data_IF_794323804081
#
_entry.id   IF_794323804081
#
_cell.length_a   1.000
_cell.length_b   1.000
_cell.length_c   1.000
_cell.angle_alpha   90.00
_cell.angle_beta   90.00
_cell.angle_gamma   90.00
#
_symmetry.space_group_name_H-M   'P 1'
#
loop_
_entity.id
_entity.type
_entity.pdbx_description
1 polymer ?
#
# COMPACT_ATOMS: atom_id res chain seq x y z
N UNK A 1 -23.05 4.87 -8.09
CA UNK A 1 -22.87 4.20 -9.30
C UNK A 1 -21.97 2.71 -8.61
N UNK A 2 -21.07 2.31 -7.40
CA UNK A 2 -21.18 0.79 -6.88
C UNK A 2 -22.30 0.09 -6.61
N UNK A 3 -23.44 0.90 -5.48
CA UNK A 3 -24.27 0.42 -5.08
C UNK A 3 -25.78 -0.02 -6.39
N UNK A 4 -25.65 0.87 -7.48
CA UNK A 4 -26.92 1.21 -8.11
C UNK A 4 -26.28 -0.50 -9.06
N UNK A 5 -24.88 -0.83 -8.84
CA UNK A 5 -24.86 -2.16 -9.85
C UNK A 5 -24.42 -3.35 -8.58
N UNK A 6 -24.98 -3.41 -7.71
CA UNK A 6 -24.78 -4.15 -6.08
C UNK A 6 -23.75 -4.87 -6.42
N UNK A 7 -22.21 -3.78 -6.29
CA UNK A 7 -20.77 -4.06 -6.17
C UNK A 7 -20.93 -3.91 -4.90
N UNK A 8 -19.83 -4.56 -4.10
CA UNK A 8 -19.15 -4.09 -2.69
C UNK A 8 -18.04 -3.47 -2.91
N UNK A 9 -17.91 -2.52 -2.18
CA UNK A 9 -17.00 -1.48 -2.02
C UNK A 9 -16.22 -1.48 -0.79
N UNK A 10 -14.56 -1.58 -1.16
CA UNK A 10 -13.90 -1.19 0.22
C UNK A 10 -13.21 0.39 -0.34
N UNK A 11 -13.73 0.80 0.54
CA UNK A 11 -13.78 2.19 0.98
C UNK A 11 -12.02 2.37 1.27
N UNK A 12 -11.00 2.48 0.80
CA UNK A 12 -9.60 2.74 0.92
C UNK A 12 -9.69 4.34 2.19
N UNK A 13 -10.21 5.09 1.50
CA UNK A 13 -10.14 6.72 2.10
C UNK A 13 -10.77 6.78 3.31
N UNK A 14 -11.24 5.61 4.35
CA UNK A 14 -12.15 5.71 5.40
C UNK A 14 -10.68 5.72 6.19
N UNK A 15 -10.70 4.46 5.61
CA UNK A 15 -8.86 3.71 6.75
C UNK A 15 -7.88 4.76 6.86
N UNK A 16 -7.83 5.42 7.78
CA UNK A 16 -7.05 6.61 8.86
C UNK A 16 -5.81 5.92 8.96
N UNK A 17 -5.05 5.07 9.08
CA UNK A 17 -3.78 4.66 8.78
C UNK A 17 -3.11 4.70 7.39
N UNK A 18 -4.17 4.61 6.64
CA UNK A 18 -3.02 4.98 5.18
C UNK A 18 -2.87 6.29 5.00
N UNK A 19 -3.36 7.54 5.84
CA UNK A 19 -2.55 8.63 6.05
C UNK A 19 -1.16 8.67 6.32
N UNK A 20 -0.60 8.19 7.39
CA UNK A 20 0.58 7.68 8.02
C UNK A 20 1.62 7.27 7.17
N UNK A 21 2.62 7.92 7.31
CA UNK A 21 3.46 7.16 6.10
C UNK A 21 4.57 6.14 6.57
N UNK A 22 4.31 5.57 7.78
CA UNK A 22 4.44 4.30 8.17
C UNK A 22 3.47 3.37 7.83
N UNK A 23 2.38 3.33 6.84
CA UNK A 23 1.60 2.55 6.10
C UNK A 23 2.42 2.36 4.40
N UNK A 24 3.24 3.29 4.09
CA UNK A 24 3.80 3.30 3.00
C UNK A 24 5.43 2.75 2.98
N UNK A 25 5.81 2.20 1.79
CA UNK A 25 7.10 1.42 1.34
C UNK A 25 7.93 3.16 1.45
N UNK A 26 9.36 2.59 1.48
CA UNK A 26 10.19 3.64 1.35
C UNK A 26 9.95 4.71 -0.02
N UNK A 27 9.24 4.05 -1.33
CA UNK A 27 8.95 4.98 -2.36
C UNK A 27 7.62 5.54 -2.18
N UNK A 28 7.32 5.34 -1.04
CA UNK A 28 5.80 6.56 -0.95
C UNK A 28 4.93 6.13 -2.06
N UNK A 29 4.37 5.08 -2.48
CA UNK A 29 3.56 5.21 -3.97
C UNK A 29 3.12 3.36 -3.31
N UNK A 30 4.10 2.08 -2.80
CA UNK A 30 3.54 1.39 -2.64
C UNK A 30 3.37 0.81 -0.58
N UNK A 31 2.07 0.29 -0.50
CA UNK A 31 2.00 -0.35 0.66
C UNK A 31 2.92 -1.20 1.30
N UNK A 32 3.59 -1.29 2.37
CA UNK A 32 3.82 -1.89 3.25
C UNK A 32 2.88 -3.72 3.43
N UNK A 33 3.62 -4.37 3.51
CA UNK A 33 3.12 -5.42 3.69
C UNK A 33 1.50 -5.87 5.30
N UNK A 34 1.98 -5.15 6.36
CA UNK A 34 1.25 -4.78 7.09
C UNK A 34 0.10 -4.18 6.69
N UNK A 35 -0.01 -2.85 5.78
CA UNK A 35 -1.05 -2.37 4.96
C UNK A 35 -1.87 -3.50 4.47
N UNK A 36 -0.94 -3.82 3.45
CA UNK A 36 -1.48 -4.80 2.31
C UNK A 36 -2.68 -6.10 3.04
N UNK A 37 -2.07 -6.30 4.43
CA UNK A 37 -3.01 -7.21 5.58
C UNK A 37 -3.82 -6.72 5.53
N UNK A 38 -3.99 -5.31 6.44
CA UNK A 38 -5.07 -5.14 6.75
C UNK A 38 -6.23 -4.27 5.75
N UNK A 39 -5.60 -4.10 4.42
CA UNK A 39 -6.69 -3.80 3.36
C UNK A 39 -7.82 -4.89 3.24
N UNK A 40 -6.81 -6.30 2.82
CA UNK A 40 -7.45 -7.64 2.61
C UNK A 40 -8.22 -7.97 4.28
N UNK A 41 -8.06 -7.84 5.14
CA UNK A 41 -9.29 -7.57 6.33
C UNK A 41 -10.41 -7.04 6.07
N UNK A 42 -10.08 -5.97 5.70
CA UNK A 42 -11.24 -4.96 5.13
C UNK A 42 -12.02 -5.59 4.26
N UNK A 43 -11.25 -6.22 2.93
CA UNK A 43 -12.00 -6.42 2.24
C UNK A 43 -12.93 -7.93 2.19
N UNK A 44 -12.09 -8.90 3.13
CA UNK A 44 -12.75 -9.94 3.78
C UNK A 44 -14.35 -9.55 4.38
N UNK A 45 -14.32 -8.44 5.02
CA UNK A 45 -14.76 -8.27 6.23
C UNK A 45 -16.34 -7.51 4.95
N UNK A 46 -16.05 -6.52 4.11
CA UNK A 46 -16.80 -5.87 3.49
C UNK A 46 -17.58 -7.61 2.59
N UNK A 47 -17.14 -8.77 2.22
CA UNK A 47 -17.31 -9.67 1.46
C UNK A 47 -18.17 -10.56 2.16
N UNK A 48 -18.36 -10.18 3.62
CA UNK A 48 -18.83 -11.15 4.69
C UNK A 48 -18.23 -12.18 5.52
N UNK A 49 -16.78 -12.75 4.95
CA UNK A 49 -16.18 -13.82 5.54
C UNK A 49 -15.43 -13.79 6.40
N UNK A 50 -15.04 -14.36 7.28
CA UNK A 50 -15.23 -14.74 8.01
C UNK A 50 -13.37 -14.37 8.53
N UNK A 51 -13.20 -13.30 9.57
CA UNK A 51 -12.08 -12.29 9.73
C UNK A 51 -11.62 -12.38 10.98
N UNK A 52 -10.43 -12.89 11.36
CA UNK A 52 -9.62 -13.50 12.10
C UNK A 52 -9.12 -12.34 13.55
N UNK A 53 -8.82 -10.89 12.63
CA UNK A 53 -7.86 -10.00 13.40
C UNK A 53 -8.87 -8.92 12.78
N UNK A 54 -8.92 -7.79 13.56
CA UNK A 54 -9.55 -6.44 13.61
C UNK A 54 -8.50 -5.23 12.54
N UNK A 55 -8.88 -4.81 11.67
CA UNK A 55 -7.77 -4.41 11.03
C UNK A 55 -7.62 -2.71 10.98
N UNK A 56 -8.60 -2.31 12.36
CA UNK A 56 -8.57 -1.13 13.00
C UNK A 56 -7.29 -1.31 13.69
N UNK A 57 -7.22 -2.47 14.38
CA UNK A 57 -6.62 -2.45 15.73
C UNK A 57 -4.93 -2.91 14.96
N UNK A 58 -4.14 -2.37 15.07
CA UNK A 58 -2.45 -2.85 15.04
C UNK A 58 -1.79 -3.51 16.11
N UNK A 59 -1.38 -4.37 16.83
CA UNK A 59 -0.49 -4.54 17.71
C UNK A 59 0.63 -4.21 18.21
N UNK A 60 1.32 -4.06 16.43
CA UNK A 60 2.24 -2.98 16.22
C UNK A 60 2.11 -1.43 16.46
N UNK A 61 1.14 -1.19 15.48
CA UNK A 61 0.68 0.40 15.14
C UNK A 61 0.67 1.15 16.90
N UNK A 62 -0.45 0.91 17.90
CA UNK A 62 -0.11 1.37 19.24
C UNK A 62 0.89 1.90 19.64
N UNK A 63 2.43 1.22 19.62
CA UNK A 63 3.26 1.48 19.84
C UNK A 63 4.40 1.93 19.90
N UNK A 64 4.73 1.58 18.43
CA UNK A 64 5.57 2.40 17.73
C UNK A 64 4.96 3.30 16.93
N UNK A 65 4.28 3.32 16.25
CA UNK A 65 3.63 4.72 15.88
C UNK A 65 3.38 5.88 16.66
N UNK A 66 3.30 5.69 18.07
CA UNK A 66 3.55 6.94 19.08
C UNK A 66 4.89 7.51 19.39
N UNK A 67 5.84 6.53 19.18
CA UNK A 67 7.17 6.34 19.15
C UNK A 67 8.01 6.63 17.99
N UNK A 68 7.86 6.47 17.01
CA UNK A 68 8.75 6.48 15.71
C UNK A 68 8.15 7.53 15.40
N UNK A 69 6.98 8.47 15.40
CA UNK A 69 6.97 9.41 14.20
C UNK A 69 8.05 10.68 14.57
N UNK A 70 8.84 10.52 13.76
CA UNK A 70 9.89 11.21 13.91
C UNK A 70 9.57 12.69 13.37
N UNK A 71 9.22 13.34 14.72
CA UNK A 71 9.02 14.30 14.56
C UNK A 71 10.54 14.86 15.23
N UNK A 72 11.80 14.64 14.01
CA UNK A 72 12.58 14.87 14.36
C UNK A 72 12.75 16.75 13.69
N UNK A 73 13.72 17.75 13.96
CA UNK A 73 13.48 18.34 13.75
C UNK A 73 13.52 18.91 11.93
N UNK A 74 12.47 19.68 11.97
CA UNK A 74 12.19 20.20 10.48
C UNK A 74 13.24 19.88 9.35
N UNK A 75 14.29 20.56 9.28
CA UNK A 75 15.48 19.98 8.35
C UNK A 75 15.52 18.57 8.44
N UNK A 76 15.12 17.80 9.16
CA UNK A 76 15.77 15.80 8.85
C UNK A 76 14.84 15.62 8.17
N UNK A 77 13.45 16.03 8.47
CA UNK A 77 12.55 15.45 7.15
C UNK A 77 12.61 16.43 5.89
N UNK A 78 13.23 17.53 5.87
CA UNK A 78 13.80 18.24 4.67
C UNK A 78 15.13 17.21 4.00
N UNK A 79 15.24 16.79 4.56
CA UNK A 79 16.71 16.05 4.03
C UNK A 79 15.67 14.45 3.65
N UNK A 80 15.27 13.78 3.93
CA UNK A 80 14.45 12.39 4.01
C UNK A 80 13.34 13.10 2.98
N UNK A 81 13.15 14.22 2.35
CA UNK A 81 12.07 14.11 1.29
C UNK A 81 13.05 14.69 0.36
N UNK A 82 14.53 15.45 0.48
CA UNK A 82 15.43 15.86 -0.75
C UNK A 82 15.94 13.79 -1.35
N UNK A 83 16.13 13.01 -0.26
CA UNK A 83 16.78 11.78 -0.39
C UNK A 83 15.65 10.98 -1.35
N UNK A 84 13.57 11.14 -0.82
CA UNK A 84 13.18 10.83 -1.45
C UNK A 84 13.07 11.27 -3.08
N UNK A 85 13.27 12.02 -3.40
CA UNK A 85 13.02 12.68 -4.40
C UNK A 85 14.16 12.49 -5.71
N UNK A 86 15.47 12.45 -5.22
CA UNK A 86 16.62 12.40 -5.72
C UNK A 86 16.30 10.81 -5.81
N UNK A 87 15.99 9.30 -5.43
CA UNK A 87 16.06 7.99 -5.43
C UNK A 87 14.88 7.31 -6.29
N UNK A 88 13.85 8.40 -6.10
CA UNK A 88 12.29 7.47 -6.49
C UNK A 88 11.53 8.57 -7.59
N UNK A 89 11.99 10.08 -7.14
CA UNK A 89 10.68 11.30 -8.43
C UNK A 89 11.67 11.31 -9.84
N UNK A 90 12.94 11.26 -9.32
CA UNK A 90 13.46 12.23 -10.06
C UNK A 90 14.10 10.81 -11.69
N UNK A 91 14.01 10.15 -11.28
CA UNK A 91 14.48 8.64 -12.56
C UNK A 91 12.75 8.73 -13.10
N UNK A 92 11.41 8.74 -12.09
CA UNK A 92 10.00 8.64 -12.83
C UNK A 92 9.90 9.53 -13.65
N UNK A 93 10.42 11.13 -12.87
CA UNK A 93 10.06 12.28 -14.31
C UNK A 93 11.05 11.95 -15.29
N UNK A 94 12.29 11.35 -15.44
CA UNK A 94 13.26 11.22 -16.23
C UNK A 94 13.12 10.57 -17.09
N UNK A 95 12.32 9.12 -16.72
CA UNK A 95 11.75 8.18 -17.67
C UNK A 95 10.40 9.05 -18.17
N UNK A 96 8.98 9.48 -17.61
CA UNK A 96 8.16 9.66 -18.42
C UNK A 96 8.79 11.38 -19.60
N UNK A 97 9.79 11.75 -19.36
CA UNK A 97 9.66 12.68 -20.29
C UNK A 97 10.82 12.17 -21.60
N UNK A 98 11.09 10.63 -21.27
CA UNK A 98 11.72 10.38 -22.31
C UNK A 98 10.94 8.95 -22.93
N UNK A 99 9.24 9.43 -22.47
CA UNK A 99 8.26 8.48 -23.63
C UNK A 99 8.28 6.89 -22.61
N UNK A 100 8.99 6.98 -21.61
CA UNK A 100 9.70 5.12 -21.00
C UNK A 100 8.24 4.81 -19.79
N UNK A 101 7.80 3.70 -20.12
CA UNK A 101 6.79 3.55 -18.87
C UNK A 101 7.29 2.36 -17.89
N UNK A 102 6.94 2.46 -17.01
CA UNK A 102 7.68 1.18 -15.27
C UNK A 102 7.53 -0.26 -16.30
N UNK A 103 6.60 -0.41 -17.21
CA UNK A 103 6.20 -1.87 -17.64
C UNK A 103 6.56 -2.31 -18.94
N UNK A 104 7.47 -0.83 -19.61
CA UNK A 104 8.03 -1.63 -20.60
C UNK A 104 9.22 -1.60 -21.21
N UNK A 105 8.73 -3.29 -21.98
CA UNK A 105 9.64 -4.16 -22.11
C UNK A 105 9.73 -5.70 -20.52
N UNK A 106 8.33 -5.37 -20.03
CA UNK A 106 7.98 -6.45 -19.08
C UNK A 106 7.19 -7.59 -19.68
N UNK A 107 7.39 -8.59 -19.77
CA UNK A 107 6.38 -9.78 -20.11
C UNK A 107 5.29 -9.77 -18.92
N UNK A 108 4.08 -10.06 -18.97
CA UNK A 108 3.04 -10.90 -18.19
C UNK A 108 3.65 -12.01 -17.49
N UNK A 109 3.59 -12.46 -15.78
CA UNK A 109 3.82 -13.08 -14.94
C UNK A 109 3.11 -14.13 -15.49
N UNK A 110 2.28 -14.33 -16.18
CA UNK A 110 1.02 -15.29 -16.21
C UNK A 110 0.29 -14.66 -17.44
N UNK A 111 0.67 -15.39 -18.88
CA UNK A 111 0.51 -14.71 -19.92
C UNK A 111 -0.74 -15.00 -20.04
N UNK A 112 -1.02 -16.49 -19.60
CA UNK A 112 -2.35 -17.19 -20.37
C UNK A 112 -3.45 -17.37 -18.67
N UNK A 113 -4.87 -17.07 -18.47
CA UNK A 113 -5.48 -17.46 -17.45
C UNK A 113 -5.02 -19.09 -16.98
N UNK A 114 -4.82 -18.78 -15.93
CA UNK A 114 -4.62 -20.58 -15.23
C UNK A 114 -5.34 -20.45 -14.00
N UNK A 115 -5.92 -21.20 -13.37
CA UNK A 115 -6.99 -21.73 -12.37
C UNK A 115 -5.62 -21.86 -11.02
N UNK A 116 -6.00 -20.55 -9.96
CA UNK A 116 -5.30 -20.53 -9.08
C UNK A 116 -5.27 -21.50 -7.91
N UNK A 117 -4.14 -22.03 -8.31
CA UNK A 117 -4.23 -23.53 -6.95
C UNK A 117 -4.16 -22.98 -5.67
N UNK A 118 -4.84 -23.27 -4.52
CA UNK A 118 -4.92 -23.06 -3.56
C UNK A 118 -3.34 -22.96 -2.79
N UNK A 119 -3.49 -22.26 -1.88
CA UNK A 119 -2.28 -22.21 -0.83
C UNK A 119 -2.02 -23.40 -0.03
N UNK A 120 -0.87 -24.42 -0.23
CA UNK A 120 -0.62 -25.77 0.03
C UNK A 120 -0.27 -24.71 2.05
N UNK A 121 -1.52 -25.15 2.81
CA UNK A 121 -1.87 -24.98 4.39
C UNK A 121 -0.83 -25.94 4.73
N UNK A 122 0.48 -25.90 4.86
CA UNK A 122 1.13 -26.82 5.91
C UNK A 122 1.11 -26.29 6.78
#
# INVERSE_FOLDING_TARGET
MAAERGCDLVDLWSMRFLRELSAWSPDRLHMTSASHQRVALRACEVLGLPVTEDWRLSPADDLRLVRESPRGPWVAARRDDARWAREYLAPWVNRRLHGVSSGDGRAAKRPQLSPVSPPILM
#
